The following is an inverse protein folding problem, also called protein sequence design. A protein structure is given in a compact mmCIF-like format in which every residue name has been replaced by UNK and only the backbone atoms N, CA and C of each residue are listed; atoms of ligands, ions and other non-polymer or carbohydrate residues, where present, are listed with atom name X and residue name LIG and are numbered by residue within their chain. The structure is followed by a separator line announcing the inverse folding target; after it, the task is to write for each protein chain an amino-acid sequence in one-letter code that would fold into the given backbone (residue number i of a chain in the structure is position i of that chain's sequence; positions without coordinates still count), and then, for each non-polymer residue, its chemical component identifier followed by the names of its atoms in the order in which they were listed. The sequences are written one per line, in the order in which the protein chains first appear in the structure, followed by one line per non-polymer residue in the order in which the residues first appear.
data_IF_241134893810
#
_entry.id   IF_241134893810
#
_cell.length_a   1.000
_cell.length_b   1.000
_cell.length_c   1.000
_cell.angle_alpha   90.00
_cell.angle_beta   90.00
_cell.angle_gamma   90.00
#
_symmetry.space_group_name_H-M   'P 1'
#
loop_
_entity.id
_entity.type
_entity.pdbx_description
1 polymer ?
#
# COMPACT_ATOMS: atom_id res chain seq x y z
N UNK A 1 -53.98 44.76 19.67
CA UNK A 1 -53.24 44.02 20.69
C UNK A 1 -52.46 42.70 20.36
N UNK A 2 -53.44 41.55 19.81
CA UNK A 2 -52.51 40.21 19.59
C UNK A 2 -51.77 40.62 18.05
N UNK A 3 -52.46 41.30 16.66
CA UNK A 3 -51.12 41.50 15.80
C UNK A 3 -49.96 42.69 16.05
N UNK A 4 -50.14 43.25 17.26
CA UNK A 4 -48.88 44.04 17.55
C UNK A 4 -47.40 42.86 18.01
N UNK A 5 -48.15 41.96 18.88
CA UNK A 5 -47.33 41.12 19.42
C UNK A 5 -46.94 39.80 18.37
N UNK A 6 -47.73 39.55 17.50
CA UNK A 6 -47.08 38.79 16.54
C UNK A 6 -46.23 39.33 15.42
N UNK A 7 -46.31 41.22 15.35
CA UNK A 7 -45.01 41.57 14.82
C UNK A 7 -43.83 41.64 15.44
N UNK A 8 -43.74 42.00 16.51
CA UNK A 8 -42.92 41.53 17.76
C UNK A 8 -42.16 40.38 17.81
N UNK A 9 -42.76 39.43 17.85
CA UNK A 9 -42.65 38.13 17.80
C UNK A 9 -41.78 37.47 16.25
N UNK A 10 -42.29 37.92 15.20
CA UNK A 10 -41.59 38.00 14.12
C UNK A 10 -40.27 38.89 13.92
N UNK A 11 -40.88 40.13 14.48
CA UNK A 11 -39.17 40.75 14.39
C UNK A 11 -38.17 40.38 15.42
N UNK A 12 -38.22 39.86 16.16
CA UNK A 12 -37.38 38.89 17.58
C UNK A 12 -36.76 37.60 16.54
N UNK A 13 -37.53 37.39 16.03
CA UNK A 13 -37.40 35.73 15.04
C UNK A 13 -36.18 36.63 13.81
N UNK A 14 -36.57 37.41 13.60
CA UNK A 14 -35.70 37.46 12.45
C UNK A 14 -33.63 38.36 12.85
N UNK A 15 -34.18 39.19 13.98
CA UNK A 15 -32.92 39.37 14.75
C UNK A 15 -32.22 38.27 15.19
N UNK A 16 -32.36 36.93 15.30
CA UNK A 16 -31.79 36.21 15.84
C UNK A 16 -30.95 35.16 14.70
N UNK A 17 -31.85 35.32 13.72
CA UNK A 17 -30.87 34.83 12.06
C UNK A 17 -30.22 35.40 11.69
N UNK A 18 -29.77 36.81 12.02
CA UNK A 18 -28.76 38.07 11.44
C UNK A 18 -27.44 38.21 12.29
N UNK A 19 -27.57 37.42 13.50
CA UNK A 19 -26.50 37.81 14.72
C UNK A 19 -25.55 36.95 14.70
N UNK A 20 -25.53 35.75 14.06
CA UNK A 20 -24.33 34.60 14.30
C UNK A 20 -23.23 35.41 13.49
N UNK A 21 -22.62 35.56 14.12
CA UNK A 21 -20.96 35.83 13.80
C UNK A 21 -20.59 34.22 13.70
N UNK A 22 -20.61 33.61 12.36
CA UNK A 22 -20.02 32.56 11.72
C UNK A 22 -18.51 32.55 11.89
N UNK A 23 -17.83 32.03 12.73
CA UNK A 23 -16.84 31.96 12.97
C UNK A 23 -15.63 31.14 12.08
N UNK A 24 -15.76 31.35 10.70
CA UNK A 24 -15.00 30.78 9.71
C UNK A 24 -13.93 30.18 9.66
N UNK A 25 -13.49 29.01 9.81
CA UNK A 25 -12.06 28.28 10.56
C UNK A 25 -11.55 28.52 8.55
N UNK A 26 -10.30 29.22 8.88
CA UNK A 26 -9.96 29.05 7.43
C UNK A 26 -9.19 27.47 6.93
N UNK A 27 -9.43 26.93 5.54
CA UNK A 27 -9.58 25.96 4.69
C UNK A 27 -7.95 25.47 4.98
N UNK A 28 -7.18 26.21 5.05
CA UNK A 28 -5.46 25.97 5.22
C UNK A 28 -5.47 25.15 6.87
N UNK A 29 -6.04 25.60 8.12
CA UNK A 29 -6.40 25.33 9.50
C UNK A 29 -6.70 24.30 9.05
N UNK A 30 -7.91 23.81 8.20
CA UNK A 30 -9.00 22.98 8.30
C UNK A 30 -7.90 21.56 7.50
N UNK A 31 -7.32 22.06 6.44
CA UNK A 31 -6.28 20.93 5.91
C UNK A 31 -5.40 20.42 6.64
N UNK A 32 -4.94 21.21 7.78
CA UNK A 32 -3.50 20.59 8.85
C UNK A 32 -4.25 19.85 9.91
N UNK A 33 -5.49 20.31 9.62
CA UNK A 33 -6.01 19.25 11.33
C UNK A 33 -6.55 17.79 10.23
N UNK A 34 -6.87 17.55 9.29
CA UNK A 34 -7.07 16.78 8.11
C UNK A 34 -5.93 16.18 8.26
N UNK A 35 -4.67 17.07 7.83
CA UNK A 35 -3.79 16.04 7.65
C UNK A 35 -2.64 15.38 9.12
N UNK A 36 -3.47 15.63 10.14
CA UNK A 36 -3.14 14.81 11.21
C UNK A 36 -3.68 13.16 11.75
N UNK A 37 -4.63 13.41 11.07
CA UNK A 37 -5.74 11.98 11.26
C UNK A 37 -5.42 11.40 10.03
N UNK A 38 -5.56 9.73 11.14
CA UNK A 38 -4.98 8.40 9.68
C UNK A 38 -6.38 8.60 9.15
N UNK A 39 -5.55 8.00 8.04
CA UNK A 39 -6.29 7.39 6.45
C UNK A 39 -7.61 6.94 6.61
N UNK A 40 -7.89 6.20 7.76
CA UNK A 40 -9.13 5.33 8.09
C UNK A 40 -9.66 6.50 8.36
N UNK A 41 -9.61 7.34 9.30
CA UNK A 41 -10.55 8.30 9.78
C UNK A 41 -10.84 9.43 8.66
N UNK A 42 -10.24 9.89 7.40
CA UNK A 42 -10.08 10.38 6.68
C UNK A 42 -11.38 9.81 5.22
N UNK A 43 -10.57 8.69 5.47
CA UNK A 43 -11.88 8.01 4.69
C UNK A 43 -13.33 7.47 4.95
N UNK A 44 -13.64 7.63 6.45
CA UNK A 44 -14.72 7.85 6.72
C UNK A 44 -15.26 9.25 6.32
N UNK A 45 -14.69 10.25 6.87
CA UNK A 45 -14.81 11.94 6.37
C UNK A 45 -15.36 12.01 5.23
N UNK A 46 -15.31 11.61 4.16
CA UNK A 46 -15.14 11.74 2.89
C UNK A 46 -16.93 11.44 2.44
N UNK A 47 -17.75 11.00 3.18
CA UNK A 47 -19.07 11.07 3.15
C UNK A 47 -19.56 11.95 4.22
N UNK A 48 -19.06 13.17 4.70
CA UNK A 48 -19.16 14.34 5.65
C UNK A 48 -20.27 15.48 4.35
N UNK A 49 -19.83 15.57 3.15
CA UNK A 49 -20.08 16.44 2.14
C UNK A 49 -19.01 16.44 0.97
N UNK A 50 -19.64 17.03 -0.31
CA UNK A 50 -18.78 17.10 -1.08
C UNK A 50 -17.44 17.97 -0.92
N UNK A 51 -17.94 19.42 -0.45
CA UNK A 51 -16.41 20.01 0.40
C UNK A 51 -15.18 19.03 1.11
N UNK A 52 -15.96 17.93 1.72
CA UNK A 52 -15.30 17.04 2.56
C UNK A 52 -14.09 16.11 1.63
N UNK A 53 -14.82 15.66 0.62
CA UNK A 53 -14.83 14.83 -0.01
C UNK A 53 -13.47 15.77 -0.68
N UNK A 54 -13.52 16.74 -1.68
CA UNK A 54 -12.22 17.29 -2.03
C UNK A 54 -11.54 17.92 -1.74
N UNK A 55 -11.47 18.01 -0.69
CA UNK A 55 -10.19 18.04 1.00
C UNK A 55 -9.42 17.13 1.16
N UNK A 56 -9.97 15.79 0.92
CA UNK A 56 -9.75 14.66 1.69
C UNK A 56 -8.89 13.94 0.76
N UNK A 57 -9.60 13.45 -0.32
CA UNK A 57 -9.05 12.96 -1.71
C UNK A 57 -7.27 13.42 -1.89
N UNK A 58 -6.62 14.58 -1.67
CA UNK A 58 -5.47 15.37 -2.24
C UNK A 58 -4.59 15.13 -1.37
N UNK A 59 -5.07 14.57 -0.17
CA UNK A 59 -4.38 14.41 1.03
C UNK A 59 -3.92 12.78 1.50
N UNK A 60 -5.33 12.38 0.88
CA UNK A 60 -5.15 10.29 0.84
C UNK A 60 -4.22 10.06 -0.30
N UNK A 61 -4.14 10.71 -1.33
CA UNK A 61 -3.13 10.35 -2.51
C UNK A 61 -2.20 10.76 -2.38
N UNK A 62 -1.24 12.22 -1.45
CA UNK A 62 -0.05 12.65 -1.67
C UNK A 62 0.40 11.43 -0.56
N UNK A 63 -0.33 10.95 0.86
CA UNK A 63 0.02 10.36 1.86
C UNK A 63 0.29 9.01 0.93
N UNK A 64 -0.69 8.45 0.47
CA UNK A 64 -0.60 6.82 -0.74
C UNK A 64 1.10 6.64 -1.21
N UNK A 65 0.99 8.17 -2.24
CA UNK A 65 1.96 8.57 -3.20
C UNK A 65 3.65 8.44 -2.24
N UNK A 66 3.31 9.17 -1.52
CA UNK A 66 4.79 9.41 -0.29
C UNK A 66 4.93 8.14 0.21
N UNK A 67 4.36 6.88 0.57
CA UNK A 67 4.69 5.76 1.05
C UNK A 67 4.95 4.91 0.66
N UNK A 68 4.51 5.03 -0.82
CA UNK A 68 4.59 4.17 -1.98
C UNK A 68 6.06 4.31 -2.45
N UNK A 69 6.52 5.64 -2.60
CA UNK A 69 7.40 5.62 -3.26
C UNK A 69 9.12 4.88 -2.72
N UNK A 70 9.08 4.96 -1.86
CA UNK A 70 9.77 4.30 -1.07
C UNK A 70 9.82 2.96 -1.13
N UNK A 71 8.76 1.95 -1.08
CA UNK A 71 8.69 0.65 -1.38
C UNK A 71 8.94 0.66 -2.97
N UNK A 72 8.22 1.21 -3.77
CA UNK A 72 8.34 0.71 -5.62
C UNK A 72 10.09 1.01 -5.89
N UNK A 73 10.84 1.97 -4.92
CA UNK A 73 12.19 1.83 -5.40
C UNK A 73 12.59 0.92 -4.82
N UNK A 74 12.29 0.22 -3.35
CA UNK A 74 13.48 -0.54 -2.60
C UNK A 74 12.48 -2.04 -4.13
N UNK A 75 11.71 -2.33 -4.44
CA UNK A 75 11.14 -3.20 -5.02
C UNK A 75 11.80 -3.09 -6.29
N UNK A 76 11.93 -1.92 -6.74
CA UNK A 76 12.65 -2.06 -7.93
C UNK A 76 14.62 -2.79 -7.97
N UNK A 77 15.18 -1.79 -6.78
CA UNK A 77 16.36 -2.75 -6.15
C UNK A 77 16.43 -4.03 -6.37
N UNK A 78 15.41 -4.40 -5.47
CA UNK A 78 15.27 -5.59 -5.20
C UNK A 78 15.14 -6.90 -6.54
N UNK A 79 14.24 -6.28 -7.46
CA UNK A 79 13.90 -6.73 -8.50
C UNK A 79 15.35 -7.45 -9.97
N UNK A 80 15.99 -5.86 -9.45
CA UNK A 80 16.99 -5.34 -9.82
C UNK A 80 18.47 -6.73 -9.81
N UNK A 81 18.64 -6.41 -8.33
CA UNK A 81 19.34 -7.99 -7.90
C UNK A 81 18.94 -9.95 -8.32
N UNK A 82 17.49 -9.82 -8.01
CA UNK A 82 17.12 -10.98 -8.49
C UNK A 82 17.63 -10.94 -10.31
N UNK A 83 17.64 -10.25 -10.88
CA UNK A 83 17.91 -10.14 -12.63
C UNK A 83 19.29 -10.53 -12.57
N UNK A 84 20.10 -10.03 -12.08
CA UNK A 84 21.88 -10.01 -11.76
C UNK A 84 22.08 -11.79 -11.74
N UNK A 85 21.55 -12.23 -10.20
CA UNK A 85 21.29 -13.33 -10.27
C UNK A 85 20.68 -14.35 -10.90
N UNK A 86 19.74 -14.39 -11.51
CA UNK A 86 19.28 -14.82 -12.90
C UNK A 86 20.05 -14.76 -14.14
N UNK A 87 21.07 -13.68 -14.19
CA UNK A 87 21.47 -14.09 -15.86
C UNK A 87 22.74 -14.44 -15.38
N UNK A 88 23.08 -14.19 -14.05
CA UNK A 88 24.74 -15.15 -13.66
C UNK A 88 24.23 -16.81 -13.55
N UNK A 89 23.32 -17.17 -13.22
CA UNK A 89 23.00 -18.60 -13.61
C UNK A 89 22.71 -18.74 -14.74
N UNK A 90 22.38 -18.03 -15.71
CA UNK A 90 22.08 -18.86 -17.17
C UNK A 90 23.60 -18.70 -17.73
N UNK A 91 24.66 -17.84 -17.16
CA UNK A 91 26.04 -17.94 -17.85
C UNK A 91 26.45 -19.08 -17.23
N UNK A 92 26.49 -19.96 -16.25
CA UNK A 92 26.64 -20.80 -15.74
C UNK A 92 26.70 -22.33 -16.34
N UNK A 93 27.59 -22.69 -17.48
CA UNK A 93 27.81 -23.90 -18.06
C UNK A 93 27.87 -25.11 -17.57
N UNK A 94 28.16 -25.02 -16.09
CA UNK A 94 27.91 -26.61 -15.25
C UNK A 94 28.13 -25.79 -14.14
N UNK A 95 26.69 -25.79 -13.73
CA UNK A 95 26.01 -25.68 -12.25
C UNK A 95 26.65 -26.90 -11.36
N UNK A 96 27.47 -25.84 -10.36
CA UNK A 96 27.87 -27.18 -9.28
C UNK A 96 26.47 -27.10 -8.16
N UNK A 97 26.25 -28.39 -7.46
CA UNK A 97 25.31 -27.95 -6.77
C UNK A 97 25.27 -26.78 -5.15
N UNK A 98 26.00 -27.07 -4.87
CA UNK A 98 26.93 -25.78 -4.19
C UNK A 98 26.40 -24.28 -4.20
N UNK A 99 27.05 -24.20 -5.87
CA UNK A 99 26.50 -22.89 -6.06
C UNK A 99 24.85 -22.76 -6.35
N UNK A 100 24.63 -23.71 -6.83
CA UNK A 100 22.96 -23.70 -7.10
C UNK A 100 22.37 -23.93 -5.49
N UNK A 101 22.80 -24.31 -4.33
CA UNK A 101 22.38 -24.24 -3.17
C UNK A 101 22.45 -22.58 -2.42
N UNK A 102 23.16 -21.88 -2.95
CA UNK A 102 23.75 -20.47 -2.29
C UNK A 102 23.01 -19.97 -3.10
N UNK A 103 22.92 -19.57 -4.28
CA UNK A 103 21.89 -18.99 -5.17
C UNK A 103 20.71 -19.18 -4.63
N UNK A 104 19.97 -20.69 -4.59
CA UNK A 104 18.59 -20.83 -3.44
C UNK A 104 18.55 -19.62 -2.40
N UNK A 105 19.10 -19.53 -1.85
CA UNK A 105 19.18 -19.14 -0.39
C UNK A 105 18.85 -17.75 -0.77
N UNK A 106 19.86 -17.11 -1.55
CA UNK A 106 19.61 -15.61 -1.77
C UNK A 106 18.56 -15.15 -2.41
N UNK A 107 17.78 -16.01 -3.55
CA UNK A 107 17.11 -15.35 -4.18
C UNK A 107 15.74 -15.75 -3.16
N UNK A 108 15.77 -16.38 -2.77
CA UNK A 108 14.79 -16.95 -1.62
C UNK A 108 14.43 -15.54 -0.60
N UNK A 109 16.01 -15.17 -0.15
CA UNK A 109 15.60 -13.55 1.02
C UNK A 109 15.65 -12.68 0.20
N UNK A 110 15.91 -12.30 -1.24
CA UNK A 110 14.90 -11.36 -1.72
C UNK A 110 13.62 -11.35 -2.44
N UNK A 111 13.11 -12.53 -2.55
CA UNK A 111 11.89 -12.29 -2.61
C UNK A 111 10.90 -12.43 -1.34
N UNK A 112 11.92 -12.66 0.08
CA UNK A 112 11.17 -12.41 1.21
C UNK A 112 11.17 -11.05 1.38
N UNK A 113 12.76 -10.57 1.56
CA UNK A 113 12.51 -9.08 0.93
C UNK A 113 11.43 -8.49 0.21
N UNK A 114 11.22 -8.98 -0.80
CA UNK A 114 9.87 -8.29 -1.56
C UNK A 114 8.30 -8.14 -1.16
N UNK A 115 7.99 -9.32 -0.67
CA UNK A 115 7.07 -9.84 -0.05
C UNK A 115 6.95 -9.00 1.07
N UNK A 116 8.26 -8.47 2.02
CA UNK A 116 7.81 -7.83 3.06
C UNK A 116 7.29 -6.21 2.81
N UNK A 117 7.90 -5.81 1.37
CA UNK A 117 7.30 -4.10 1.09
C UNK A 117 5.95 -4.44 0.90
N UNK A 118 5.18 -5.83 0.09
CA UNK A 118 4.04 -5.87 0.65
C UNK A 118 3.29 -5.97 1.67
N UNK A 119 3.67 -6.30 2.74
CA UNK A 119 3.45 -6.08 4.02
C UNK A 119 2.45 -4.89 4.72
N UNK A 120 0.94 -5.03 4.56
CA UNK A 120 -0.25 -4.41 4.31
C UNK A 120 -0.35 -3.91 6.33
N UNK A 121 0.58 -4.38 7.07
CA UNK A 121 0.37 -4.08 8.40
C UNK A 121 0.15 -2.61 9.19
N UNK A 122 0.54 -1.74 8.13
CA UNK A 122 0.82 -0.11 8.50
C UNK A 122 -0.75 0.48 8.48
N UNK A 123 -0.93 1.82 8.50
CA UNK A 123 -2.01 2.79 8.26
C UNK A 123 -2.20 2.96 6.46
N UNK A 124 -0.88 2.97 5.81
CA UNK A 124 -0.98 3.52 4.30
C UNK A 124 -1.50 1.86 4.19
N UNK A 125 -1.01 0.78 4.75
CA UNK A 125 -1.70 -1.08 3.67
C UNK A 125 -3.41 -0.72 3.84
N UNK A 126 -3.97 -0.39 5.39
CA UNK A 126 -5.01 0.23 5.43
C UNK A 126 -5.90 1.02 4.39
N UNK A 127 -4.98 1.90 4.67
CA UNK A 127 -6.36 2.80 3.19
C UNK A 127 -5.93 2.41 1.81
N UNK A 128 -5.23 1.46 1.63
CA UNK A 128 -4.74 0.62 -0.01
C UNK A 128 -5.93 -0.87 0.13
N UNK A 129 -6.13 -0.88 1.57
CA UNK A 129 -7.13 -1.83 1.12
C UNK A 129 -9.09 -0.96 1.40
N UNK A 130 -8.80 -0.06 1.73
CA UNK A 130 -10.18 0.62 1.39
C UNK A 130 -10.56 1.42 0.41
N UNK A 131 -9.95 1.48 -0.72
CA UNK A 131 -9.98 1.11 -2.44
C UNK A 131 -9.71 0.00 -3.05
N UNK A 132 -11.29 -0.49 -3.52
CA UNK A 132 -11.66 -1.57 -3.83
C UNK A 132 -10.90 -2.48 -4.50
N UNK A 133 -10.63 -1.41 -5.91
CA UNK A 133 -9.61 -1.60 -7.10
C UNK A 133 -8.38 -2.13 -6.83
N UNK A 134 -7.85 -1.31 -5.32
CA UNK A 134 -6.27 -1.78 -5.41
C UNK A 134 -6.31 -2.66 -4.19
N UNK A 135 -7.38 -3.49 -3.60
CA UNK A 135 -7.41 -4.06 -2.51
C UNK A 135 -6.99 -5.49 -3.36
N UNK A 136 -8.09 -6.06 -4.42
CA UNK A 136 -7.27 -7.23 -5.06
C UNK A 136 -6.59 -7.41 -5.67
N UNK A 137 -6.32 -5.96 -6.37
CA UNK A 137 -4.74 -6.01 -7.65
C UNK A 137 -3.69 -6.38 -6.50
N UNK A 138 -3.17 -5.71 -4.90
CA UNK A 138 -2.06 -5.75 -4.63
C UNK A 138 -2.24 -7.32 -3.57
N UNK A 139 -3.33 -7.44 -3.52
CA UNK A 139 -3.61 -8.83 -2.99
C UNK A 139 -3.09 -9.91 -4.08
N UNK A 140 -3.67 -9.79 -4.90
CA UNK A 140 -3.43 -11.13 -5.95
C UNK A 140 -2.26 -11.03 -6.71
N UNK A 141 -1.66 -9.77 -6.84
CA UNK A 141 -0.24 -9.30 -7.33
C UNK A 141 1.11 -10.28 -6.42
N UNK A 142 1.00 -10.14 -4.89
CA UNK A 142 1.22 -10.49 -4.03
C UNK A 142 1.03 -11.83 -4.18
N UNK A 143 -0.35 -12.67 -3.86
CA UNK A 143 -0.53 -14.26 -3.99
C UNK A 143 0.44 -14.84 -5.27
N UNK A 144 0.29 -13.95 -6.17
CA UNK A 144 0.94 -14.43 -7.56
C UNK A 144 2.15 -14.59 -7.67
N UNK A 145 3.17 -13.68 -6.85
CA UNK A 145 4.27 -13.25 -6.64
C UNK A 145 5.12 -14.52 -5.54
N UNK A 146 4.21 -14.69 -4.67
CA UNK A 146 4.41 -15.89 -3.55
C UNK A 146 4.41 -17.14 -4.59
N UNK A 147 3.44 -17.16 -4.90
CA UNK A 147 3.62 -18.62 -5.76
C UNK A 147 4.37 -19.23 -6.98
N UNK A 148 4.85 -17.74 -7.79
CA UNK A 148 5.80 -18.03 -8.70
C UNK A 148 7.39 -18.26 -8.26
N UNK A 149 7.22 -17.52 -6.91
CA UNK A 149 8.23 -17.72 -6.34
C UNK A 149 8.54 -19.24 -5.69
N UNK A 150 7.49 -20.05 -5.11
CA UNK A 150 7.44 -21.41 -4.55
C UNK A 150 7.64 -22.34 -6.10
N UNK A 151 7.19 -22.34 -7.21
CA UNK A 151 7.25 -23.12 -8.06
C UNK A 151 9.09 -22.74 -8.64
N UNK A 152 9.94 -21.75 -8.81
CA UNK A 152 11.10 -21.60 -9.14
C UNK A 152 11.88 -21.87 -7.78
N UNK A 153 10.89 -21.90 -6.50
CA UNK A 153 12.31 -22.12 -5.19
C UNK A 153 12.22 -23.90 -5.35
N UNK A 154 10.92 -24.99 -5.73
CA UNK A 154 10.93 -25.95 -5.86
C UNK A 154 11.66 -26.65 -6.90
N UNK A 155 11.72 -26.01 -8.24
CA UNK A 155 12.17 -26.14 -9.83
C UNK A 155 13.85 -26.04 -9.38
N UNK A 156 14.01 -25.04 -8.60
CA UNK A 156 15.99 -25.30 -7.88
C UNK A 156 16.20 -26.77 -7.33
N UNK A 157 15.26 -26.90 -6.13
CA UNK A 157 14.91 -27.98 -4.79
C UNK A 157 15.41 -29.69 -5.85
N UNK A 158 14.32 -29.60 -7.00
CA UNK A 158 14.79 -30.35 -7.93
C UNK A 158 16.03 -30.80 -8.36
N UNK A 159 16.17 -29.82 -9.23
CA UNK A 159 17.90 -29.76 -9.64
C UNK A 159 18.83 -30.14 -8.95
N UNK A 160 18.92 -29.45 -7.63
CA UNK A 160 19.70 -29.87 -6.39
C UNK A 160 19.70 -31.44 -5.90
N UNK A 161 18.49 -31.67 -6.10
CA UNK A 161 18.31 -33.50 -5.18
C UNK A 161 18.69 -34.37 -6.46
N UNK A 162 18.39 -33.82 -7.63
CA UNK A 162 18.27 -34.72 -8.99
C UNK A 162 19.87 -35.03 -9.36
N UNK A 163 20.78 -33.71 -9.05
CA UNK A 163 22.56 -33.93 -9.50
C UNK A 163 22.75 -34.78 -8.19
N UNK A 164 22.64 -35.41 -7.44
CA UNK A 164 23.14 -35.91 -6.42
C UNK A 164 23.35 -37.26 -6.44
N UNK A 165 22.09 -37.90 -7.87
CA UNK A 165 22.24 -39.14 -8.29
C UNK A 165 22.86 -39.94 -8.96
N UNK A 166 23.93 -38.99 -9.96
CA UNK A 166 24.88 -39.64 -10.74
C UNK A 166 25.90 -40.33 -10.11
N UNK A 167 26.28 -40.19 -9.13
CA UNK A 167 27.76 -40.29 -8.05
C UNK A 167 28.02 -41.90 -7.76
N UNK A 168 26.54 -42.35 -7.82
CA UNK A 168 26.94 -43.63 -6.83
C UNK A 168 27.00 -44.82 -8.34
N UNK A 169 26.88 -44.86 -9.28
CA UNK A 169 27.31 -46.05 -10.31
C UNK A 169 28.21 -45.87 -11.11
N UNK A 170 29.51 -46.32 -9.81
CA UNK A 170 30.79 -47.12 -10.58
C UNK A 170 31.53 -47.69 -9.91
N UNK A 171 30.91 -48.59 -9.00
CA UNK A 171 31.96 -49.39 -7.98
C UNK A 171 31.78 -50.91 -8.29
#
# INVERSE_FOLDING_TARGET
MEEEEEEQQQQHRHQMEAGGETHHIPVEIVKEILDRLPLETLDRFKCVSKLWYSLINPIIDQRLLEDFDPRLLQLNSARQRLKALSDELKGLVNVNAEELRLSRVEIKAMLDEMLSFWSIDGDVGRGLQSLPRFRESVSGFRDNLAADADEMLCAMDALIEGGAGDALQDA
#
